data_IF_469021930205
#
_entry.id   IF_469021930205
#
_cell.length_a   1.000
_cell.length_b   1.000
_cell.length_c   1.000
_cell.angle_alpha   90.00
_cell.angle_beta   90.00
_cell.angle_gamma   90.00
#
_symmetry.space_group_name_H-M   'P 1'
#
loop_
_entity.id
_entity.type
_entity.pdbx_description
1 polymer ?
#
# COMPACT_ATOMS: atom_id res chain seq x y z
N UNK A 1 5.11 10.20 20.12
CA UNK A 1 4.46 8.91 19.38
C UNK A 1 4.14 9.03 18.14
N UNK A 2 4.81 8.72 17.19
CA UNK A 2 3.86 8.15 15.88
C UNK A 2 3.29 6.64 16.28
N UNK A 3 1.91 6.83 16.21
CA UNK A 3 1.05 4.88 16.14
C UNK A 3 1.26 4.74 15.01
N UNK A 4 2.02 3.26 15.29
CA UNK A 4 2.24 2.53 14.10
C UNK A 4 1.16 2.30 13.85
N UNK A 5 1.15 2.47 12.46
CA UNK A 5 0.06 2.45 11.61
C UNK A 5 -0.71 0.83 11.65
N UNK A 6 -1.82 0.56 11.17
CA UNK A 6 -2.49 -0.82 11.64
C UNK A 6 -2.75 -1.39 10.18
N UNK A 7 -2.71 -2.13 9.65
CA UNK A 7 -3.06 -2.97 8.63
C UNK A 7 -4.55 -2.69 8.14
N UNK A 8 -5.27 -2.78 8.37
CA UNK A 8 -6.54 -1.89 7.97
C UNK A 8 -6.53 -0.39 7.54
N UNK A 9 -5.91 -0.02 8.71
CA UNK A 9 -6.15 1.72 8.53
C UNK A 9 -4.68 2.08 6.91
N UNK A 10 -3.76 1.02 7.24
CA UNK A 10 -3.04 1.19 5.44
C UNK A 10 -3.95 0.84 4.39
N UNK A 11 -4.63 -0.60 4.15
CA UNK A 11 -5.57 -0.74 3.15
C UNK A 11 -6.65 0.52 2.86
N UNK A 12 -7.26 0.84 3.94
CA UNK A 12 -8.14 2.05 3.30
C UNK A 12 -7.27 3.28 2.89
N UNK A 13 -5.86 3.38 3.48
CA UNK A 13 -5.56 4.51 2.75
C UNK A 13 -5.07 3.92 1.33
N UNK A 14 -4.28 3.19 1.02
CA UNK A 14 -4.16 2.85 -0.67
C UNK A 14 -5.26 2.75 -1.30
N UNK A 15 -6.48 2.17 -0.89
CA UNK A 15 -7.92 1.67 -1.73
C UNK A 15 -8.37 2.80 -1.94
N UNK A 16 -8.51 4.05 -1.09
CA UNK A 16 -8.90 5.78 -1.13
C UNK A 16 -7.81 6.31 -2.45
N UNK A 17 -6.64 6.00 -2.02
CA UNK A 17 -5.82 6.87 -2.90
C UNK A 17 -5.71 6.25 -4.45
N UNK A 18 -6.08 5.17 -4.58
CA UNK A 18 -6.01 4.37 -5.91
C UNK A 18 -7.15 4.70 -6.44
N UNK A 19 -8.34 4.69 -6.32
CA UNK A 19 -9.42 5.41 -6.83
C UNK A 19 -9.65 6.99 -6.81
N UNK A 20 -9.22 7.77 -5.95
CA UNK A 20 -8.50 8.78 -6.09
C UNK A 20 -8.19 9.05 -7.31
N UNK A 21 -7.22 8.83 -7.69
CA UNK A 21 -5.86 8.93 -8.77
C UNK A 21 -6.12 8.06 -9.91
N UNK A 22 -7.33 6.77 -9.98
CA UNK A 22 -7.09 5.61 -10.61
C UNK A 22 -5.97 5.50 -11.55
N UNK A 23 -4.88 5.75 -10.34
CA UNK A 23 -3.48 5.25 -11.02
C UNK A 23 -2.21 4.30 -10.49
N UNK A 24 -3.25 3.63 -8.93
CA UNK A 24 -2.99 2.64 -8.36
C UNK A 24 -1.96 3.31 -7.69
N UNK A 25 -0.77 2.39 -6.85
CA UNK A 25 0.15 3.32 -5.66
C UNK A 25 1.44 1.80 -6.07
N UNK A 26 2.67 3.05 -5.77
CA UNK A 26 3.92 1.97 -6.27
C UNK A 26 4.48 1.78 -4.98
N UNK A 27 5.30 0.52 -4.50
CA UNK A 27 6.25 0.20 -3.82
C UNK A 27 7.33 1.37 -4.08
N UNK A 28 8.00 1.68 -2.52
CA UNK A 28 8.71 3.31 -2.92
C UNK A 28 10.10 2.19 -1.70
N UNK A 29 10.16 1.70 -0.66
CA UNK A 29 10.75 1.12 -0.14
C UNK A 29 10.51 0.17 0.68
N UNK A 30 11.12 -0.84 0.74
CA UNK A 30 11.17 -2.06 1.49
C UNK A 30 11.46 -3.28 0.47
N UNK A 31 10.85 -4.74 0.59
CA UNK A 31 10.48 -5.53 -0.03
C UNK A 31 9.37 -5.85 -1.70
N UNK A 32 8.91 -5.24 -1.15
CA UNK A 32 7.97 -4.75 -2.40
C UNK A 32 8.70 -4.09 -4.08
N UNK A 33 7.99 -4.42 -4.96
CA UNK A 33 8.19 -3.13 -5.88
C UNK A 33 7.38 -3.14 -7.50
N UNK A 34 7.61 -2.71 -8.06
CA UNK A 34 6.27 -2.28 -8.71
C UNK A 34 4.74 -1.48 -8.68
N UNK A 35 4.15 -1.73 -9.40
CA UNK A 35 2.82 -0.76 -9.23
C UNK A 35 1.74 -2.27 -8.48
N UNK A 36 0.84 -1.20 -7.65
CA UNK A 36 -0.38 -1.71 -7.11
C UNK A 36 -1.24 -1.61 -7.52
N UNK A 37 -2.85 -2.32 -7.08
CA UNK A 37 -4.17 -1.42 -7.56
C UNK A 37 -4.94 -2.04 -6.38
N UNK A 38 -4.66 -2.50 -5.36
CA UNK A 38 -6.08 -2.77 -4.27
C UNK A 38 -5.36 -3.46 -3.30
N UNK A 39 -5.78 -2.87 -2.10
CA UNK A 39 -4.90 -3.52 -1.20
C UNK A 39 -5.57 -3.89 0.25
N UNK A 40 -5.55 -5.13 0.75
CA UNK A 40 -6.78 -5.79 1.88
C UNK A 40 -6.28 -6.41 3.25
N UNK A 41 -6.56 -6.64 4.43
CA UNK A 41 -6.18 -7.11 5.48
C UNK A 41 -6.53 -8.63 5.32
N UNK A 42 -5.36 -9.85 5.45
CA UNK A 42 -5.50 -10.85 5.28
C UNK A 42 -5.05 -11.50 6.54
N UNK A 43 -5.07 -12.48 7.49
CA UNK A 43 -5.10 -12.63 8.76
C UNK A 43 -4.05 -11.72 9.57
N UNK A 44 -4.65 -10.59 9.87
CA UNK A 44 -3.90 -9.34 10.53
C UNK A 44 -2.56 -8.64 9.32
N UNK A 45 -2.44 -9.30 8.39
CA UNK A 45 -1.67 -8.48 7.40
C UNK A 45 -1.76 -7.93 6.61
N UNK A 46 -0.82 -6.51 6.02
CA UNK A 46 -1.79 -5.62 4.48
C UNK A 46 -0.88 -6.46 4.04
N UNK A 47 -1.92 -7.01 2.47
CA UNK A 47 -1.84 -7.53 1.01
C UNK A 47 -1.60 -6.46 0.32
N UNK A 48 -1.15 -6.37 -0.89
CA UNK A 48 -1.43 -5.69 -1.85
C UNK A 48 -1.69 -6.27 -2.80
N UNK A 49 -2.34 -6.21 -4.18
CA UNK A 49 -2.51 -6.62 -5.47
C UNK A 49 -1.68 -5.90 -6.62
N UNK A 50 -1.25 -6.47 -7.34
CA UNK A 50 -0.13 -6.29 -8.29
C UNK A 50 -1.13 -6.40 -10.16
N UNK A 51 -1.94 -6.42 -9.72
CA UNK A 51 -2.78 -7.06 -10.76
C UNK A 51 -2.94 -8.68 -11.42
N UNK A 52 -2.41 -9.21 -10.65
CA UNK A 52 -1.59 -10.60 -10.73
C UNK A 52 -1.82 -11.68 -9.35
N UNK A 53 -1.00 -11.26 -8.70
CA UNK A 53 -0.60 -11.64 -7.50
C UNK A 53 -1.56 -10.68 -6.11
N UNK A 54 -1.38 -11.57 -5.29
CA UNK A 54 -1.69 -10.46 -4.03
C UNK A 54 -0.10 -11.27 -3.27
N UNK A 55 0.81 -10.43 -2.67
CA UNK A 55 1.71 -9.67 -1.98
C UNK A 55 1.68 -9.25 -0.55
N UNK A 56 2.18 -9.97 0.28
CA UNK A 56 2.40 -9.11 1.70
C UNK A 56 3.41 -8.20 1.66
N UNK A 57 2.39 -7.13 2.29
CA UNK A 57 3.30 -5.72 2.92
C UNK A 57 3.74 -5.99 4.20
N UNK A 58 5.23 -5.66 4.81
CA UNK A 58 5.67 -5.13 5.44
C UNK A 58 5.97 -3.65 5.73
N UNK A 59 4.24 -3.76 6.60
CA UNK A 59 4.38 -1.84 7.33
C UNK A 59 5.69 -1.11 8.23
N UNK A 60 6.64 -1.96 8.78
CA UNK A 60 7.39 -1.44 9.45
C UNK A 60 8.36 -0.53 8.02
N UNK A 61 8.99 -1.13 7.10
CA UNK A 61 9.55 -1.18 5.94
C UNK A 61 8.89 -0.73 5.28
N UNK A 62 7.53 -0.52 4.48
CA UNK A 62 6.90 -0.80 3.10
C UNK A 62 6.37 1.21 3.25
N UNK A 63 7.03 1.82 2.25
CA UNK A 63 6.32 2.67 1.49
C UNK A 63 5.84 2.70 0.37
N UNK A 64 4.88 3.79 0.03
CA UNK A 64 4.34 4.25 -1.39
C UNK A 64 4.27 5.74 -1.72
N UNK A 65 4.07 5.53 -3.17
CA UNK A 65 4.05 6.58 -3.72
C UNK A 65 3.10 6.61 -4.96
N UNK A 66 2.41 7.56 -5.63
CA UNK A 66 1.99 7.90 -6.83
C UNK A 66 3.37 7.81 -7.49
N UNK A 67 2.37 7.57 -9.04
CA UNK A 67 3.37 7.73 -10.33
C UNK A 67 3.89 9.44 -10.52
N UNK A 68 3.80 10.35 -9.73
CA UNK A 68 4.27 11.83 -9.81
C UNK A 68 5.01 11.58 -8.54
N UNK A 69 5.13 11.22 -7.78
CA UNK A 69 5.86 10.41 -6.92
C UNK A 69 5.42 11.10 -5.18
N UNK A 70 3.99 11.42 -5.25
CA UNK A 70 3.05 11.53 -3.69
C UNK A 70 3.43 10.71 -2.79
N UNK A 71 3.86 10.85 -2.06
CA UNK A 71 3.78 10.04 -0.77
C UNK A 71 2.33 9.23 -0.57
N UNK A 72 1.95 8.26 -0.47
CA UNK A 72 0.65 7.70 0.60
C UNK A 72 0.63 7.61 1.74
N UNK A 73 0.24 8.45 2.50
CA UNK A 73 0.44 8.38 4.35
C UNK A 73 -0.14 7.30 4.64
N UNK A 74 -0.14 6.00 5.45
CA UNK A 74 -0.55 5.30 5.82
C UNK A 74 -1.19 5.45 6.79
#
# INVERSE_FOLDING_TARGET
MQTATTPTRAARRLNAHCQRYNAGFYARQGALSGRFFSARVKAGALEVFDGEAWQTADLASQTFADHVGRTVFL
#
